data_IF_214011049172
#
_entry.id   IF_214011049172
#
_cell.length_a   1.000
_cell.length_b   1.000
_cell.length_c   1.000
_cell.angle_alpha   90.00
_cell.angle_beta   90.00
_cell.angle_gamma   90.00
#
_symmetry.space_group_name_H-M   'P 1'
#
loop_
_entity.id
_entity.type
_entity.pdbx_description
1 polymer ?
#
# COMPACT_ATOMS: atom_id res chain seq x y z
N UNK A 1 14.19 -5.02 -6.39
CA UNK A 1 12.57 -4.96 -5.62
C UNK A 1 12.50 -5.25 -4.51
N UNK A 2 13.70 -6.01 -3.58
CA UNK A 2 13.46 -6.47 -1.92
C UNK A 2 13.88 -4.91 -1.76
N UNK A 3 14.91 -4.20 -2.32
CA UNK A 3 15.37 -2.62 -1.33
C UNK A 3 13.77 -1.79 -1.49
N UNK A 4 13.10 -1.57 -2.32
CA UNK A 4 12.20 -0.64 -2.44
C UNK A 4 11.03 -1.37 -1.10
N UNK A 5 10.59 -2.54 -1.02
CA UNK A 5 9.98 -2.64 -0.23
C UNK A 5 10.30 -2.83 1.21
N UNK A 6 11.23 -3.14 1.30
CA UNK A 6 11.93 -2.75 2.16
C UNK A 6 12.20 -1.38 3.09
N UNK A 7 12.54 -0.55 2.02
CA UNK A 7 12.53 0.84 2.54
C UNK A 7 11.62 1.60 2.80
N UNK A 8 10.67 1.22 2.42
CA UNK A 8 8.96 1.39 2.18
C UNK A 8 8.49 1.08 4.08
N UNK A 9 8.85 -0.22 3.73
CA UNK A 9 8.56 -0.85 5.52
C UNK A 9 9.44 -0.07 6.69
N UNK A 10 10.71 0.40 6.71
CA UNK A 10 11.44 0.88 7.15
C UNK A 10 10.76 2.55 7.61
N UNK A 11 10.39 2.89 5.96
CA UNK A 11 9.82 4.12 6.23
C UNK A 11 8.78 3.97 7.27
N UNK A 12 7.71 3.61 7.11
CA UNK A 12 6.72 3.41 7.85
C UNK A 12 6.63 2.92 9.30
N UNK A 13 7.52 2.00 9.24
CA UNK A 13 7.58 2.00 10.82
C UNK A 13 8.43 2.79 11.84
N UNK A 14 9.49 3.69 10.87
CA UNK A 14 9.85 5.10 11.84
C UNK A 14 8.57 6.18 11.98
N UNK A 15 7.43 5.83 11.01
CA UNK A 15 6.76 7.31 10.93
C UNK A 15 5.33 6.09 10.35
N UNK A 16 5.03 5.39 11.59
CA UNK A 16 3.61 4.89 11.47
C UNK A 16 2.14 5.07 11.08
N UNK A 17 2.24 6.79 11.50
CA UNK A 17 0.95 7.65 10.91
C UNK A 17 0.98 7.38 9.69
N UNK A 18 2.04 7.29 8.47
CA UNK A 18 1.71 6.78 7.46
C UNK A 18 1.40 5.84 6.75
N UNK A 19 1.44 4.98 7.52
CA UNK A 19 0.60 3.91 7.13
C UNK A 19 -0.57 3.72 6.14
N UNK A 20 -1.09 4.29 6.67
CA UNK A 20 -2.57 4.19 6.16
C UNK A 20 -2.29 4.77 4.61
N UNK A 21 -1.71 6.48 4.83
CA UNK A 21 -1.99 6.92 3.31
C UNK A 21 -1.21 6.42 2.10
N UNK A 22 0.46 5.70 2.43
CA UNK A 22 1.22 4.93 1.99
C UNK A 22 0.21 3.56 1.64
N UNK A 23 -0.41 2.72 2.16
CA UNK A 23 -0.83 1.80 1.64
C UNK A 23 -2.64 2.54 0.55
N UNK A 24 -2.87 3.41 0.53
CA UNK A 24 -3.67 4.03 -0.12
C UNK A 24 -2.89 4.18 -1.66
N UNK A 25 -1.89 4.81 -1.81
CA UNK A 25 -1.30 5.30 -2.89
C UNK A 25 -0.72 4.14 -3.53
N UNK A 26 -0.03 3.16 -2.79
CA UNK A 26 0.07 1.27 -3.35
C UNK A 26 -0.94 0.74 -3.54
N UNK A 27 -2.04 0.62 -3.24
CA UNK A 27 -3.35 -0.09 -3.38
C UNK A 27 -4.06 0.25 -4.77
N UNK A 28 -4.27 1.91 -4.81
CA UNK A 28 -4.25 2.45 -6.20
C UNK A 28 -3.66 2.43 -7.00
N UNK A 29 -2.61 2.49 -6.86
CA UNK A 29 -1.39 2.64 -8.15
C UNK A 29 -1.59 0.49 -8.95
N UNK A 30 -1.60 -0.21 -7.98
CA UNK A 30 -2.00 -1.64 -7.74
C UNK A 30 -2.84 -2.00 -8.63
N UNK A 31 -3.52 -1.05 -8.55
CA UNK A 31 -5.39 -1.69 -9.08
C UNK A 31 -5.27 -0.86 -10.91
N UNK A 32 -4.46 0.02 -10.69
CA UNK A 32 -4.53 0.84 -12.31
C UNK A 32 -3.72 -0.02 -13.18
N UNK A 33 -4.97 -0.28 -14.25
CA UNK A 33 -4.24 -1.73 -14.96
C UNK A 33 -2.92 -1.83 -16.10
N UNK A 34 -2.54 0.07 -16.02
CA UNK A 34 -1.08 0.01 -16.49
C UNK A 34 0.26 0.04 -15.59
N UNK A 35 0.30 1.14 -14.51
CA UNK A 35 0.57 1.53 -13.61
C UNK A 35 1.53 -0.43 -12.77
N UNK A 36 0.06 -0.84 -12.50
CA UNK A 36 0.73 -2.03 -12.14
C UNK A 36 1.92 -3.17 -12.83
N UNK A 37 1.54 -3.09 -14.18
CA UNK A 37 3.03 -3.66 -14.73
C UNK A 37 4.12 -2.87 -14.50
N UNK A 38 4.61 -1.69 -13.87
CA UNK A 38 5.95 -0.91 -13.92
C UNK A 38 6.15 -1.05 -12.66
N UNK A 39 5.10 -1.00 -11.42
CA UNK A 39 5.74 -1.01 -9.75
C UNK A 39 4.60 -1.82 -9.46
N UNK A 40 5.23 -3.13 -8.76
CA UNK A 40 5.14 -3.81 -8.13
C UNK A 40 4.72 -3.56 -6.52
N UNK A 41 3.70 -3.40 -6.40
CA UNK A 41 3.13 -2.69 -4.88
C UNK A 41 2.62 -4.01 -4.14
N UNK A 42 2.52 -5.25 -4.39
CA UNK A 42 2.15 -6.16 -3.81
C UNK A 42 3.41 -6.33 -2.40
N UNK A 43 4.52 -6.01 -2.78
CA UNK A 43 5.60 -6.69 -2.01
C UNK A 43 5.65 -5.66 -1.04
N UNK A 44 5.77 -4.25 -1.22
CA UNK A 44 5.23 -3.36 -0.16
C UNK A 44 3.69 -3.56 0.51
N UNK A 45 2.94 -3.95 0.10
CA UNK A 45 1.45 -4.24 0.81
C UNK A 45 1.44 -5.34 1.52
N UNK A 46 2.39 -6.20 1.44
CA UNK A 46 2.72 -7.73 2.44
C UNK A 46 3.50 -7.23 3.43
N UNK A 47 4.67 -6.70 3.01
CA UNK A 47 5.73 -6.17 4.38
C UNK A 47 4.98 -4.87 5.07
N UNK A 48 4.29 -4.16 4.81
CA UNK A 48 3.46 -3.44 5.74
C UNK A 48 2.26 -4.11 6.32
N UNK A 49 1.43 -5.15 5.69
CA UNK A 49 0.65 -5.91 6.84
C UNK A 49 1.54 -6.82 7.61
N UNK A 50 3.05 -7.24 7.32
CA UNK A 50 3.40 -7.47 8.11
C UNK A 50 4.27 -6.83 9.43
N UNK A 51 3.96 -5.70 9.55
CA UNK A 51 4.52 -4.82 10.08
C UNK A 51 3.34 -4.11 11.39
N UNK A 52 2.08 -4.40 10.71
CA UNK A 52 0.88 -4.25 11.57
C UNK A 52 0.51 -5.28 12.55
N UNK A 53 1.45 -6.42 12.66
CA UNK A 53 1.16 -7.38 13.62
C UNK A 53 2.33 -7.27 14.33
N UNK A 54 3.30 -6.64 13.94
CA UNK A 54 4.59 -6.39 15.20
C UNK A 54 4.56 -5.24 15.27
N UNK A 55 3.94 -4.07 15.44
CA UNK A 55 4.19 -2.70 15.10
C UNK A 55 3.14 -2.41 15.57
N UNK A 56 2.42 -0.95 16.81
CA UNK A 56 1.05 -0.75 16.93
C UNK A 56 0.44 0.26 16.42
N UNK A 57 0.89 -0.01 15.06
CA UNK A 57 -0.33 0.37 13.60
C UNK A 57 -1.28 0.05 13.97
N UNK A 58 -2.44 0.57 14.13
CA UNK A 58 -3.72 0.13 14.09
C UNK A 58 -3.91 -0.78 12.63
N UNK A 59 -4.59 -1.72 12.51
CA UNK A 59 -5.21 -2.28 11.16
C UNK A 59 -6.23 -1.60 10.76
N UNK A 60 -7.51 -0.95 10.93
CA UNK A 60 -8.65 -0.03 10.91
C UNK A 60 -8.25 0.57 9.63
N UNK A 61 -7.63 1.36 10.11
CA UNK A 61 -6.83 2.57 9.12
C UNK A 61 -6.20 2.06 7.89
N UNK A 62 -5.48 1.69 7.88
CA UNK A 62 -4.56 0.45 7.00
C UNK A 62 -5.59 -0.18 6.10
N UNK A 63 -6.35 -1.39 6.82
CA UNK A 63 -7.36 -1.41 5.86
C UNK A 63 -8.33 -0.68 5.37
N UNK A 64 -8.44 -0.01 5.95
CA UNK A 64 -9.87 0.52 4.74
C UNK A 64 -9.14 1.84 3.83
N UNK A 65 -8.12 2.39 4.34
CA UNK A 65 -6.90 3.21 3.23
C UNK A 65 -6.75 2.27 1.71
N UNK A 66 -6.59 1.15 2.13
CA UNK A 66 -5.80 -0.15 0.90
C UNK A 66 -7.12 -0.24 -0.03
N UNK A 67 -8.47 -0.68 0.63
CA UNK A 67 -10.13 -1.07 0.58
C UNK A 67 -10.25 0.39 -0.38
N UNK A 68 -10.12 1.71 -0.10
CA UNK A 68 -10.51 3.15 -1.01
C UNK A 68 -8.94 2.95 -1.96
N UNK A 69 -8.21 2.65 -1.57
CA UNK A 69 -7.30 2.83 -2.75
C UNK A 69 -7.44 1.75 -3.91
N UNK A 70 -7.82 0.36 -3.63
CA UNK A 70 -7.98 -0.32 -4.80
C UNK A 70 -9.62 -0.30 -5.22
N UNK A 71 -10.20 0.57 -4.92
CA UNK A 71 -11.83 0.71 -5.21
C UNK A 71 -11.46 1.88 -6.40
N UNK A 72 -10.98 3.01 -6.05
CA UNK A 72 -10.37 4.37 -6.53
C UNK A 72 -9.36 4.17 -7.79
N UNK A 73 -8.96 3.17 -7.75
CA UNK A 73 -7.94 2.40 -9.15
C UNK A 73 -8.50 2.04 -9.93
N UNK A 74 -9.51 0.77 -9.05
CA UNK A 74 -10.38 0.05 -10.22
C UNK A 74 -11.31 1.10 -10.98
N UNK A 75 -12.02 1.81 -10.71
CA UNK A 75 -12.86 2.81 -10.91
C UNK A 75 -12.08 3.63 -12.09
N UNK A 76 -10.74 4.24 -11.99
CA UNK A 76 -10.33 5.21 -12.51
C UNK A 76 -9.78 4.43 -13.83
N UNK A 77 -9.02 2.99 -13.61
CA UNK A 77 -8.52 2.12 -14.45
C UNK A 77 -10.35 1.51 -15.30
N UNK A 78 -11.31 1.56 -14.86
CA UNK A 78 -12.60 1.61 -15.81
C UNK A 78 -13.06 2.47 -16.95
N UNK A 79 -12.51 3.59 -16.44
CA UNK A 79 -12.70 4.63 -17.09
C UNK A 79 -11.77 5.17 -18.50
N UNK A 80 -10.61 4.69 -18.04
CA UNK A 80 -9.29 4.85 -18.71
C UNK A 80 -8.74 2.96 -19.71
#
# INVERSE_FOLDING_TARGET
>A
MEDFAHSVANFVREHQHWAAPIVLVLAFGESLAFISLLIPAWGALVAIGALIGVSGISFWPVWLAGGIGAALGDWVSYWF
#
